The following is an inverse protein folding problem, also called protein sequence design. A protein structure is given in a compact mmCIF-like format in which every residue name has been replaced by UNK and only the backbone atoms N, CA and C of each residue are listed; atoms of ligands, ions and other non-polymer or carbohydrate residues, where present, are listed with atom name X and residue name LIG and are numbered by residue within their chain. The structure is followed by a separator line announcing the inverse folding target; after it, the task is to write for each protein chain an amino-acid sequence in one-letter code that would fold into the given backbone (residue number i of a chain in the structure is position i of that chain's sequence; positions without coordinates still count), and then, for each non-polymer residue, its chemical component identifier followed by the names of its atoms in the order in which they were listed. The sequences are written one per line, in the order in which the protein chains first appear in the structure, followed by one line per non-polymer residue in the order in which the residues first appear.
data_IF_990160942946
#
_entry.id   IF_990160942946
#
_cell.length_a   1.000
_cell.length_b   1.000
_cell.length_c   1.000
_cell.angle_alpha   90.00
_cell.angle_beta   90.00
_cell.angle_gamma   90.00
#
_symmetry.space_group_name_H-M   'P 1'
#
loop_
_entity.id
_entity.type
_entity.pdbx_description
1 polymer ?
#
# COMPACT_ATOMS: atom_id res chain seq x y z
N UNK A 1 2.75 -3.98 11.41
CA UNK A 1 2.59 -2.70 10.57
C UNK A 1 4.25 -2.65 9.89
N UNK A 2 3.92 -2.35 8.57
CA UNK A 2 5.04 -2.83 7.30
C UNK A 2 4.99 -1.85 6.22
N UNK A 3 6.50 -1.16 5.87
CA UNK A 3 6.77 -0.13 4.74
C UNK A 3 7.95 -0.60 4.09
N UNK A 4 7.84 -0.59 2.79
CA UNK A 4 8.75 -1.29 1.83
C UNK A 4 8.47 -0.27 0.82
N UNK A 5 9.89 0.54 0.32
CA UNK A 5 9.73 1.14 -0.48
C UNK A 5 10.97 0.27 -2.00
N UNK A 6 9.97 -0.02 -3.30
CA UNK A 6 11.01 -0.76 -4.28
C UNK A 6 11.13 -0.16 -5.71
N UNK A 7 11.71 -0.55 -6.10
CA UNK A 7 12.33 0.16 -7.56
C UNK A 7 11.60 -0.91 -8.76
N UNK A 8 11.81 -2.26 -7.96
CA UNK A 8 11.68 -3.36 -8.97
C UNK A 8 9.78 -3.48 -9.23
N UNK A 9 9.23 -3.72 -10.47
CA UNK A 9 8.01 -4.07 -10.54
C UNK A 9 7.64 -5.41 -9.35
N UNK A 10 6.42 -4.96 -8.83
CA UNK A 10 6.18 -6.33 -7.89
C UNK A 10 4.09 -6.69 -8.19
N UNK A 11 4.20 -7.97 -7.82
CA UNK A 11 2.87 -8.11 -7.92
C UNK A 11 2.16 -7.63 -6.64
N UNK A 12 0.66 -6.90 -6.83
CA UNK A 12 0.64 -6.57 -5.29
C UNK A 12 -0.76 -7.11 -4.98
N UNK A 13 -1.63 -8.67 -5.60
CA UNK A 13 -2.09 -9.51 -5.03
C UNK A 13 -1.34 -10.92 -4.47
N UNK A 14 0.01 -10.99 -5.00
CA UNK A 14 1.02 -11.97 -4.45
C UNK A 14 1.89 -11.71 -3.19
N UNK A 15 1.84 -10.35 -3.02
CA UNK A 15 2.70 -9.68 -1.86
C UNK A 15 1.42 -9.52 -0.55
N UNK A 16 0.49 -8.97 -1.13
CA UNK A 16 -0.67 -9.19 0.24
C UNK A 16 -0.90 -10.67 0.41
N UNK A 17 -1.01 -11.46 -0.49
CA UNK A 17 -1.12 -12.71 0.20
C UNK A 17 -0.15 -13.21 1.01
N UNK A 18 1.11 -13.53 0.16
CA UNK A 18 2.32 -14.05 1.03
C UNK A 18 2.88 -12.83 2.36
N UNK A 19 2.50 -11.38 2.57
CA UNK A 19 2.21 -11.05 3.56
C UNK A 19 1.30 -11.18 4.40
N UNK A 20 0.06 -11.17 3.78
CA UNK A 20 -1.03 -11.98 5.33
C UNK A 20 -0.56 -13.65 5.77
N UNK A 21 -0.03 -14.67 5.00
CA UNK A 21 0.24 -16.17 5.82
C UNK A 21 1.42 -15.30 6.24
N UNK A 22 2.75 -14.97 5.89
CA UNK A 22 3.49 -14.42 7.30
C UNK A 22 3.26 -14.19 8.34
N UNK A 23 2.02 -13.41 8.73
CA UNK A 23 1.34 -12.87 9.63
C UNK A 23 0.40 -14.27 10.71
N UNK A 24 1.25 -15.37 10.75
CA UNK A 24 0.38 -16.71 11.37
C UNK A 24 0.10 -15.92 12.94
N UNK A 25 0.87 -15.55 13.80
CA UNK A 25 -0.07 -14.53 14.98
C UNK A 25 -1.20 -13.57 14.65
N UNK A 26 -1.54 -13.64 13.52
CA UNK A 26 -2.94 -12.88 13.47
C UNK A 26 -4.48 -14.11 12.54
N UNK A 27 -4.03 -14.88 12.73
CA UNK A 27 -4.50 -15.71 12.24
C UNK A 27 -5.82 -15.73 13.17
N UNK A 28 -7.25 -15.52 12.17
CA UNK A 28 -8.58 -15.59 13.40
C UNK A 28 -8.61 -14.34 13.57
N UNK A 29 -7.91 -13.28 13.89
CA UNK A 29 -8.14 -12.31 14.72
C UNK A 29 -8.73 -11.00 13.85
N UNK A 30 -8.23 -11.24 12.55
CA UNK A 30 -8.94 -9.83 11.50
C UNK A 30 -10.44 -10.84 11.04
N UNK A 31 -11.10 -9.71 11.01
CA UNK A 31 -12.54 -10.23 10.23
C UNK A 31 -12.64 -9.47 8.99
N UNK A 32 -12.22 -8.57 8.46
CA UNK A 32 -12.07 -7.86 7.44
C UNK A 32 -10.35 -6.94 7.24
N UNK A 33 -10.20 -7.36 6.17
CA UNK A 33 -8.88 -6.60 5.38
C UNK A 33 -9.36 -5.75 4.22
N UNK A 34 -9.19 -4.65 3.59
CA UNK A 34 -9.30 -3.45 2.94
C UNK A 34 -8.02 -3.56 2.28
N UNK A 35 -7.80 -3.25 0.58
CA UNK A 35 -7.01 -3.11 0.26
C UNK A 35 -6.72 -2.09 -0.89
N UNK A 36 -6.20 -1.10 -1.14
CA UNK A 36 -5.99 -0.34 -2.50
C UNK A 36 -4.91 -0.27 -3.38
N UNK A 37 -5.05 -0.96 -4.24
CA UNK A 37 -3.87 -0.90 -5.51
C UNK A 37 -3.90 0.37 -6.39
N UNK A 38 -3.04 1.40 -6.35
CA UNK A 38 -2.49 2.70 -7.08
C UNK A 38 -1.59 2.04 -8.19
N UNK A 39 -2.36 2.24 -9.65
CA UNK A 39 -1.86 2.19 -10.77
C UNK A 39 -1.67 3.22 -11.60
N UNK A 40 -0.51 3.38 -12.75
CA UNK A 40 -0.06 4.12 -13.40
C UNK A 40 -1.36 3.98 -14.91
N UNK A 41 -1.21 5.19 -14.93
CA UNK A 41 -2.86 5.55 -15.70
C UNK A 41 -2.13 6.23 -17.04
N UNK A 42 -2.68 5.46 -18.98
CA UNK A 42 -2.06 5.96 -19.46
C UNK A 42 -2.81 7.85 -20.05
N UNK A 43 -3.34 8.01 -19.46
CA UNK A 43 -3.38 9.87 -19.52
C UNK A 43 -3.30 10.26 -18.41
N UNK A 44 -3.07 11.71 -18.55
CA UNK A 44 -3.36 12.98 -17.72
C UNK A 44 -3.62 14.17 -18.24
N UNK A 45 -4.40 14.89 -17.94
CA UNK A 45 -4.76 16.30 -17.97
C UNK A 45 -5.33 16.16 -19.77
N UNK A 46 -5.39 15.12 -20.68
CA UNK A 46 -6.15 14.42 -21.69
C UNK A 46 -4.96 14.42 -22.36
N UNK A 47 -3.83 14.41 -21.89
CA UNK A 47 -3.13 14.06 -23.03
C UNK A 47 -2.70 12.16 -22.64
N UNK A 48 -1.88 11.58 -23.55
CA UNK A 48 -1.85 10.26 -23.45
C UNK A 48 -0.31 9.91 -23.22
N UNK A 49 0.00 9.26 -21.90
CA UNK A 49 1.12 8.78 -20.77
C UNK A 49 1.53 8.32 -21.43
N UNK A 50 3.24 7.82 -21.73
CA UNK A 50 3.80 6.79 -22.13
C UNK A 50 4.40 6.47 -21.58
N UNK A 51 4.69 7.06 -19.89
CA UNK A 51 5.55 6.30 -19.08
C UNK A 51 5.87 7.41 -17.91
N UNK A 52 6.33 7.12 -16.51
CA UNK A 52 6.46 8.19 -15.48
C UNK A 52 7.67 7.85 -14.96
N UNK A 53 8.65 9.09 -13.95
CA UNK A 53 9.65 8.09 -13.36
C UNK A 53 9.32 8.77 -12.25
N UNK A 54 9.21 8.19 -10.96
CA UNK A 54 8.85 8.69 -9.64
C UNK A 54 10.19 8.34 -8.82
N UNK A 55 10.75 10.23 -8.41
CA UNK A 55 11.64 10.09 -7.78
C UNK A 55 11.43 10.05 -6.27
N UNK A 56 12.17 9.89 -5.64
CA UNK A 56 11.88 9.72 -4.20
C UNK A 56 13.45 10.03 -3.28
N UNK A 57 13.34 10.88 -2.09
CA UNK A 57 14.05 10.87 -1.44
C UNK A 57 13.95 9.72 -0.22
N UNK A 58 14.75 9.23 -0.18
CA UNK A 58 14.52 7.84 0.75
C UNK A 58 14.06 8.30 2.36
N UNK A 59 14.76 8.87 2.77
CA UNK A 59 15.03 8.49 4.27
C UNK A 59 13.22 9.64 4.32
N UNK A 60 12.84 10.63 3.60
CA UNK A 60 12.11 11.37 3.85
C UNK A 60 10.92 10.67 3.43
N UNK A 61 10.67 9.98 2.28
CA UNK A 61 9.26 9.30 2.20
C UNK A 61 8.85 7.96 2.97
N UNK A 62 10.07 7.39 3.69
CA UNK A 62 9.52 6.44 4.94
C UNK A 62 9.28 6.72 6.00
N UNK A 63 9.69 8.17 6.41
CA UNK A 63 9.27 8.97 7.74
C UNK A 63 7.83 9.20 7.15
N UNK A 64 7.63 10.11 5.73
CA UNK A 64 5.94 10.40 5.74
C UNK A 64 5.14 9.27 5.77
N UNK A 65 5.24 8.20 5.23
CA UNK A 65 4.56 7.21 5.14
C UNK A 65 4.55 6.70 6.89
N UNK A 66 5.38 6.49 7.30
CA UNK A 66 5.74 5.73 8.94
C UNK A 66 4.35 7.00 9.49
N UNK A 67 4.62 8.22 9.62
CA UNK A 67 3.85 9.17 10.66
C UNK A 67 2.05 8.82 9.74
N UNK A 68 1.96 8.84 8.88
CA UNK A 68 0.58 8.39 7.69
C UNK A 68 0.17 7.08 8.74
N UNK A 69 1.12 5.82 9.02
CA UNK A 69 0.63 4.32 9.41
C UNK A 69 0.18 4.80 11.25
N UNK A 70 1.10 5.73 11.34
CA UNK A 70 1.06 5.66 13.12
C UNK A 70 -0.34 6.75 13.17
N UNK A 71 -0.48 7.80 12.61
CA UNK A 71 -1.56 8.29 12.75
C UNK A 71 -2.96 7.49 12.27
N UNK A 72 -3.15 6.60 11.43
CA UNK A 72 -4.16 5.72 10.92
C UNK A 72 -3.91 4.89 12.15
N UNK A 73 -3.12 4.20 12.95
CA UNK A 73 -3.30 3.33 14.18
C UNK A 73 -3.69 4.00 15.42
N UNK A 74 -3.53 5.04 15.49
CA UNK A 74 -4.15 5.90 16.62
C UNK A 74 -5.77 6.27 16.35
N UNK A 75 -5.84 6.24 15.33
CA UNK A 75 -6.91 6.82 15.07
C UNK A 75 -8.32 5.50 14.56
N UNK A 76 -7.46 4.34 14.18
CA UNK A 76 -8.87 2.91 13.98
C UNK A 76 -8.33 2.08 14.33
N UNK A 77 -9.34 0.58 14.97
CA UNK A 77 -8.22 0.04 15.78
C UNK A 77 -7.72 -0.87 14.52
N UNK A 78 -6.07 -1.01 13.83
CA UNK A 78 -6.05 -1.59 12.97
C UNK A 78 -4.90 -2.82 13.84
N UNK A 79 -4.77 -4.31 13.07
CA UNK A 79 -4.18 -5.14 13.58
C UNK A 79 -3.42 -4.99 13.22
N UNK A 80 -2.96 -4.76 12.15
CA UNK A 80 -1.84 -4.72 11.09
C UNK A 80 -2.03 -3.99 9.37
N UNK A 81 -0.96 -3.56 9.17
CA UNK A 81 -0.85 -2.50 7.85
C UNK A 81 0.69 -3.12 7.20
N UNK A 82 0.47 -3.10 5.84
CA UNK A 82 1.00 -2.95 4.95
C UNK A 82 1.38 -2.02 3.69
N UNK A 83 2.47 -1.19 3.41
CA UNK A 83 2.34 0.02 2.54
C UNK A 83 3.55 -0.58 1.69
N UNK A 84 3.26 -0.94 0.05
CA UNK A 84 4.43 -1.15 -0.57
C UNK A 84 4.76 -0.51 -1.95
N UNK A 85 5.59 0.76 -1.70
CA UNK A 85 5.71 1.80 -2.50
C UNK A 85 6.49 1.55 -4.02
N UNK A 86 6.19 1.85 -5.05
CA UNK A 86 7.15 1.65 -6.17
C UNK A 86 7.70 3.14 -6.41
N UNK A 87 9.15 3.36 -6.89
CA UNK A 87 9.70 4.12 -7.36
C UNK A 87 10.24 3.74 -8.11
N UNK A 88 11.30 4.71 -9.14
CA UNK A 88 11.90 4.98 -10.35
C UNK A 88 11.10 4.49 -12.20
N UNK A 89 11.00 4.25 -12.92
CA UNK A 89 10.12 4.03 -14.22
C UNK A 89 9.19 2.91 -14.15
N UNK A 90 7.94 4.04 -14.73
CA UNK A 90 6.95 3.15 -14.67
C UNK A 90 6.02 3.44 -15.88
N UNK A 91 5.37 2.73 -16.41
CA UNK A 91 4.46 2.07 -17.55
C UNK A 91 3.45 1.81 -17.08
N UNK A 92 1.88 2.52 -17.84
CA UNK A 92 0.85 2.47 -17.78
C UNK A 92 0.15 1.38 -17.33
N UNK A 93 -0.49 0.61 -16.54
CA UNK A 93 -1.01 -0.37 -15.67
C UNK A 93 0.21 -1.25 -14.56
N UNK A 94 1.64 -0.16 -14.88
CA UNK A 94 1.82 -0.89 -13.75
C UNK A 94 1.49 -0.54 -12.07
N UNK A 95 1.80 -1.23 -11.11
CA UNK A 95 1.21 -1.11 -10.04
C UNK A 95 2.37 -0.17 -9.61
N UNK A 96 2.07 0.65 -8.89
CA UNK A 96 2.68 1.52 -7.81
C UNK A 96 2.54 2.06 -6.66
N UNK A 97 1.68 1.48 -5.67
CA UNK A 97 1.60 1.36 -4.28
C UNK A 97 0.48 0.56 -3.89
N UNK A 98 0.68 -0.65 -2.81
CA UNK A 98 -0.37 -1.49 -2.33
C UNK A 98 -0.22 -0.84 -0.81
N UNK A 99 -2.11 -0.20 -0.70
CA UNK A 99 -2.20 0.06 0.74
C UNK A 99 -3.22 -1.67 1.57
N UNK A 100 -2.59 -2.26 2.35
CA UNK A 100 -3.18 -2.94 2.76
C UNK A 100 -3.92 -2.96 4.66
N UNK A 101 -4.95 -2.81 5.37
CA UNK A 101 -4.76 -3.08 6.47
C UNK A 101 -5.95 -3.80 6.92
N UNK A 102 -5.64 -4.99 8.19
CA UNK A 102 -6.59 -5.52 8.89
C UNK A 102 -7.17 -5.05 9.91
N UNK A 103 -8.58 -5.29 10.35
CA UNK A 103 -9.22 -4.90 11.03
C UNK A 103 -9.89 -6.35 11.76
N UNK A 104 -10.50 -6.08 12.75
CA UNK A 104 -11.99 -6.62 13.45
C UNK A 104 -13.01 -6.74 12.59
N UNK A 105 -13.34 -5.55 11.77
CA UNK A 105 -14.61 -5.30 11.16
C UNK A 105 -14.59 -4.25 9.61
N UNK A 106 -15.58 -5.04 8.71
CA UNK A 106 -15.22 -4.02 7.95
C UNK A 106 -14.91 -1.81 7.59
N UNK A 107 -15.90 -1.68 9.05
CA UNK A 107 -16.16 -0.67 8.41
C UNK A 107 -14.80 0.38 8.88
N UNK A 108 -13.69 0.31 10.32
CA UNK A 108 -12.25 0.18 10.05
C UNK A 108 -11.05 -0.19 9.27
N UNK A 109 -11.54 -1.22 8.67
CA UNK A 109 -10.88 -1.40 7.41
C UNK A 109 -10.69 -0.56 5.96
N UNK A 110 -12.08 -0.07 5.87
CA UNK A 110 -12.61 0.61 4.45
C UNK A 110 -12.08 2.41 4.97
N UNK A 111 -12.31 3.00 6.37
CA UNK A 111 -11.67 4.02 6.90
C UNK A 111 -10.33 4.65 6.73
N UNK A 112 -10.40 2.95 7.20
CA UNK A 112 -8.25 3.30 7.48
C UNK A 112 -7.74 3.14 6.31
N UNK A 113 -8.20 2.64 5.24
CA UNK A 113 -7.54 2.13 3.91
C UNK A 113 -7.55 3.20 2.66
N UNK A 114 -8.44 4.51 2.97
CA UNK A 114 -8.49 4.97 2.22
C UNK A 114 -7.85 6.57 2.46
#
# INVERSE_FOLDING_TARGET
MHIEIREQAFDPWQTLAHYQESRAGLHGKFGATASFVGTMRDFNEGDSVQGMTLEHYPAMTERHLQHILTAAHERWPLLDALVVHRVGRLQPHDPIVLVAVWTAHRGAAFEACR
#
